data_IF_492811363590
#
_entry.id   IF_492811363590
#
_cell.length_a   1.000
_cell.length_b   1.000
_cell.length_c   1.000
_cell.angle_alpha   90.00
_cell.angle_beta   90.00
_cell.angle_gamma   90.00
#
_symmetry.space_group_name_H-M   'P 1'
#
loop_
_entity.id
_entity.type
_entity.pdbx_description
1 polymer ?
#
# COMPACT_ATOMS: atom_id res chain seq x y z
N UNK A 1 12.37 71.30 -58.27
CA UNK A 1 12.39 69.32 -57.97
C UNK A 1 11.98 69.16 -56.84
N UNK A 2 11.47 68.26 -56.35
CA UNK A 2 10.80 67.99 -54.52
C UNK A 2 10.98 66.32 -54.83
N UNK A 3 12.21 65.45 -54.12
CA UNK A 3 11.82 64.22 -54.54
C UNK A 3 11.32 63.31 -52.81
N UNK A 4 10.29 62.77 -52.95
CA UNK A 4 10.07 62.29 -51.93
C UNK A 4 10.08 61.08 -51.77
N UNK A 5 10.67 61.09 -50.74
CA UNK A 5 11.72 59.73 -49.85
C UNK A 5 10.16 58.82 -49.39
N UNK A 6 9.85 58.00 -49.92
CA UNK A 6 9.35 56.70 -49.27
C UNK A 6 9.86 55.96 -48.55
N UNK A 7 9.48 56.34 -47.02
CA UNK A 7 9.61 55.08 -45.93
C UNK A 7 8.99 53.78 -46.03
N UNK A 8 9.79 52.81 -46.58
CA UNK A 8 8.40 51.23 -46.35
C UNK A 8 8.76 50.78 -45.05
N UNK A 9 7.93 50.81 -43.99
CA UNK A 9 8.40 50.22 -42.79
C UNK A 9 7.60 48.72 -43.12
N UNK A 10 8.74 47.74 -42.93
CA UNK A 10 8.33 45.87 -43.12
C UNK A 10 8.10 45.90 -41.37
N UNK A 11 6.56 45.63 -41.20
CA UNK A 11 6.35 45.11 -40.02
C UNK A 11 6.32 43.72 -40.29
N UNK A 12 7.68 43.28 -39.08
CA UNK A 12 7.80 41.69 -38.45
C UNK A 12 6.92 41.13 -38.18
N UNK A 13 5.98 39.90 -37.94
CA UNK A 13 4.97 39.43 -37.12
C UNK A 13 5.84 38.52 -36.74
N UNK A 14 6.56 38.31 -35.66
CA UNK A 14 7.14 37.07 -34.91
C UNK A 14 6.36 36.27 -34.18
N UNK A 15 5.55 35.48 -35.09
CA UNK A 15 4.65 34.74 -33.99
C UNK A 15 5.56 33.37 -33.46
N UNK A 16 5.55 33.98 -31.93
CA UNK A 16 6.14 32.39 -31.15
C UNK A 16 5.04 31.36 -31.22
N UNK A 17 5.56 30.33 -31.37
CA UNK A 17 5.22 29.25 -31.44
C UNK A 17 5.64 28.94 -29.56
N UNK A 18 4.37 28.93 -28.86
CA UNK A 18 4.32 28.40 -27.44
C UNK A 18 4.12 27.03 -27.38
N UNK A 19 5.50 25.80 -27.18
CA UNK A 19 5.80 24.77 -27.02
C UNK A 19 5.16 24.62 -25.84
N UNK A 20 4.10 24.16 -26.00
CA UNK A 20 3.81 23.61 -24.28
C UNK A 20 3.85 22.41 -24.14
N UNK A 21 5.01 22.46 -23.03
CA UNK A 21 5.89 21.34 -22.38
C UNK A 21 4.57 20.47 -21.62
N UNK A 22 4.26 19.39 -22.50
CA UNK A 22 3.20 18.50 -21.37
C UNK A 22 4.31 17.72 -20.49
N UNK A 23 4.16 18.17 -19.03
CA UNK A 23 4.86 17.08 -18.50
C UNK A 23 4.66 15.93 -18.30
N UNK A 24 4.85 14.89 -19.51
CA UNK A 24 3.83 13.70 -19.09
C UNK A 24 4.90 13.29 -17.64
N UNK A 25 4.25 13.36 -16.39
CA UNK A 25 4.71 12.88 -15.10
C UNK A 25 4.65 11.00 -15.78
N UNK A 26 6.14 10.69 -15.76
CA UNK A 26 6.99 9.54 -15.97
C UNK A 26 6.44 9.03 -15.04
N UNK A 27 5.35 7.61 -14.77
CA UNK A 27 5.57 7.16 -13.82
C UNK A 27 6.66 6.45 -13.18
N UNK A 28 7.51 6.47 -12.13
CA UNK A 28 8.44 6.07 -11.91
C UNK A 28 7.87 4.61 -11.44
N UNK A 29 8.59 3.47 -12.02
CA UNK A 29 8.58 2.08 -11.29
C UNK A 29 9.57 1.78 -10.63
N UNK A 30 8.51 1.93 -9.20
CA UNK A 30 9.11 1.25 -8.16
C UNK A 30 10.42 0.23 -8.22
N UNK A 31 11.52 0.29 -8.17
CA UNK A 31 12.10 -0.86 -8.32
C UNK A 31 12.76 -1.47 -6.62
N UNK A 32 12.64 -2.52 -6.41
CA UNK A 32 12.11 -3.07 -5.30
C UNK A 32 13.71 -4.38 -5.17
N UNK A 33 14.26 -3.99 -3.94
CA UNK A 33 15.66 -4.59 -3.99
C UNK A 33 15.18 -6.07 -3.64
N UNK A 34 15.88 -7.08 -3.48
CA UNK A 34 15.54 -8.88 -3.45
C UNK A 34 14.87 -9.00 -1.92
N UNK A 35 15.11 -8.13 -0.67
CA UNK A 35 14.84 -8.52 0.63
C UNK A 35 13.79 -7.74 0.77
N UNK A 36 12.87 -6.93 -0.01
CA UNK A 36 11.72 -5.75 -0.52
C UNK A 36 10.80 -6.84 -0.98
N UNK A 37 11.51 -7.40 -2.07
CA UNK A 37 10.20 -8.36 -3.18
C UNK A 37 10.16 -9.55 -2.38
N UNK A 38 11.18 -10.03 -1.82
CA UNK A 38 10.89 -11.06 -0.33
C UNK A 38 9.35 -11.18 0.29
N UNK A 39 9.70 -9.90 0.94
CA UNK A 39 8.51 -8.79 2.34
C UNK A 39 7.29 -9.11 1.35
N UNK A 40 7.25 -8.57 0.08
CA UNK A 40 6.13 -8.41 -0.77
C UNK A 40 5.16 -9.53 -1.33
N UNK A 41 6.37 -10.82 -1.91
CA UNK A 41 5.64 -12.07 -1.70
C UNK A 41 4.92 -12.26 -0.40
N UNK A 42 5.80 -12.46 0.99
CA UNK A 42 5.42 -13.11 2.13
C UNK A 42 3.93 -12.36 2.16
N UNK A 43 3.89 -11.19 2.37
CA UNK A 43 2.50 -10.62 2.60
C UNK A 43 1.07 -10.91 1.83
N UNK A 44 1.80 -11.40 0.20
CA UNK A 44 0.23 -11.67 -0.64
C UNK A 44 0.31 -13.35 -0.59
N UNK A 45 1.63 -13.89 -0.17
CA UNK A 45 0.85 -15.36 0.25
C UNK A 45 0.08 -15.43 1.83
N UNK A 46 0.47 -14.67 2.75
CA UNK A 46 -0.45 -14.62 4.17
C UNK A 46 -1.53 -13.87 4.01
N UNK A 47 -2.09 -12.97 3.10
CA UNK A 47 -3.36 -12.96 2.62
C UNK A 47 -4.08 -14.14 2.05
N UNK A 48 -3.46 -14.78 0.86
CA UNK A 48 -3.65 -15.90 0.79
C UNK A 48 -4.06 -17.07 1.32
N UNK A 49 -3.13 -17.09 2.77
CA UNK A 49 -3.21 -18.23 3.88
C UNK A 49 -4.52 -17.83 4.69
N UNK A 50 -4.58 -16.39 4.74
CA UNK A 50 -5.83 -16.39 6.00
C UNK A 50 -7.34 -15.71 5.08
N UNK A 51 -7.46 -16.07 3.59
CA UNK A 51 -8.77 -16.43 2.62
C UNK A 51 -8.36 -17.72 2.71
N UNK A 52 -7.88 -18.82 2.98
CA UNK A 52 -7.88 -20.33 2.34
C UNK A 52 -8.13 -20.68 4.01
N UNK A 53 -7.92 -19.63 5.22
CA UNK A 53 -7.60 -20.24 7.08
C UNK A 53 -6.96 -21.21 7.15
N UNK A 54 -5.79 -21.43 6.64
CA UNK A 54 -4.66 -21.73 6.35
C UNK A 54 -3.78 -21.42 8.35
N UNK A 55 -4.51 -22.20 9.27
CA UNK A 55 -3.76 -21.94 10.55
C UNK A 55 -2.48 -22.41 10.28
N UNK A 56 -2.00 -23.39 10.09
CA UNK A 56 -0.83 -24.26 9.94
C UNK A 56 0.13 -23.04 9.25
N UNK A 57 0.25 -22.59 8.28
CA UNK A 57 0.96 -21.39 7.52
C UNK A 57 0.62 -20.04 8.12
N UNK A 58 -0.07 -19.80 8.72
CA UNK A 58 -0.19 -18.39 9.57
C UNK A 58 0.69 -18.52 11.01
N UNK A 59 0.48 -20.08 11.49
CA UNK A 59 0.80 -20.33 12.86
C UNK A 59 2.78 -20.02 12.83
N UNK A 60 3.21 -20.59 11.57
CA UNK A 60 4.52 -20.76 11.35
C UNK A 60 4.88 -18.93 10.74
N UNK A 61 4.11 -18.17 9.67
CA UNK A 61 4.72 -16.79 9.60
C UNK A 61 4.50 -15.94 11.46
N UNK A 62 3.28 -16.15 11.84
CA UNK A 62 3.51 -15.10 12.96
C UNK A 62 4.34 -15.49 14.10
N UNK A 63 4.54 -14.55 14.56
CA UNK A 63 5.82 -14.55 15.82
C UNK A 63 4.46 -14.83 16.78
N UNK A 64 5.45 -15.66 17.65
CA UNK A 64 4.81 -16.25 19.43
C UNK A 64 4.11 -14.66 20.35
N UNK A 65 4.99 -13.24 19.93
CA UNK A 65 4.65 -12.41 20.62
C UNK A 65 3.94 -11.26 19.78
N UNK A 66 3.63 -11.80 18.40
CA UNK A 66 2.74 -10.90 18.00
C UNK A 66 1.64 -9.81 18.02
N UNK A 67 1.27 -8.97 17.38
CA UNK A 67 0.49 -7.81 17.67
C UNK A 67 -0.90 -7.62 16.84
N UNK A 68 -2.15 -8.12 16.81
CA UNK A 68 -2.53 -7.74 16.13
C UNK A 68 -3.94 -6.66 16.06
N UNK A 69 -4.35 -5.31 15.33
CA UNK A 69 -5.20 -4.44 15.85
C UNK A 69 -6.16 -4.51 14.84
N UNK A 70 -7.26 -4.52 14.99
CA UNK A 70 -8.25 -4.05 14.54
C UNK A 70 -9.20 -2.97 14.98
N UNK A 71 -10.62 -2.82 14.02
CA UNK A 71 -11.24 -1.41 14.59
C UNK A 71 -11.75 -2.15 16.14
N UNK A 72 -11.66 -3.02 16.31
CA UNK A 72 -12.96 -3.70 17.47
C UNK A 72 -11.66 -3.70 18.63
N UNK A 73 -10.56 -3.74 18.49
CA UNK A 73 -9.67 -4.04 19.39
C UNK A 73 -8.39 -4.42 19.12
N UNK A 74 -7.43 -5.03 20.05
CA UNK A 74 -6.03 -6.00 19.70
C UNK A 74 -5.94 -7.28 20.54
N UNK A 75 -5.48 -7.83 20.06
CA UNK A 75 -5.03 -9.13 20.90
C UNK A 75 -3.54 -9.85 20.12
N UNK A 76 -3.49 -11.37 20.86
CA UNK A 76 -2.16 -11.74 20.48
C UNK A 76 -2.29 -12.86 19.30
N UNK A 77 -1.16 -13.63 18.81
CA UNK A 77 -1.17 -14.82 18.04
C UNK A 77 -2.30 -15.88 18.24
N UNK A 78 -2.28 -16.08 19.58
CA UNK A 78 -3.34 -17.35 19.50
C UNK A 78 -4.26 -17.22 19.49
N UNK A 79 -4.81 -15.56 19.89
CA UNK A 79 -6.52 -15.22 19.72
C UNK A 79 -6.60 -15.60 17.92
N UNK A 80 -5.78 -14.39 16.90
CA UNK A 80 -5.75 -14.28 16.04
C UNK A 80 -6.07 -15.79 14.95
N UNK A 81 -5.11 -16.68 15.17
CA UNK A 81 -5.21 -17.55 14.82
C UNK A 81 -6.77 -18.18 14.73
N UNK A 82 -7.45 -18.09 15.90
CA UNK A 82 -8.21 -19.02 16.45
C UNK A 82 -9.39 -18.49 15.62
N UNK A 83 -9.56 -16.98 15.69
CA UNK A 83 -10.81 -16.28 14.94
C UNK A 83 -10.48 -16.38 13.56
N UNK A 84 -9.38 -16.88 13.05
CA UNK A 84 -9.24 -17.11 11.85
C UNK A 84 -9.92 -18.71 11.70
N UNK A 85 -9.69 -19.29 12.17
CA UNK A 85 -9.65 -21.11 11.71
C UNK A 85 -11.25 -21.04 12.38
N UNK A 86 -12.00 -20.23 13.31
CA UNK A 86 -13.34 -20.30 13.20
C UNK A 86 -14.37 -19.39 12.85
N UNK A 87 -13.08 -19.03 12.28
CA UNK A 87 -14.41 -17.80 10.89
C UNK A 87 -15.03 -17.10 11.49
N UNK A 88 -14.46 -16.48 12.93
CA UNK A 88 -15.04 -14.70 13.90
C UNK A 88 -14.87 -13.58 12.54
N UNK A 89 -13.81 -13.66 12.15
CA UNK A 89 -13.35 -13.24 10.97
C UNK A 89 -12.71 -13.83 10.03
N UNK A 90 -13.25 -13.52 9.19
CA UNK A 90 -12.96 -14.25 7.32
C UNK A 90 -12.38 -13.25 6.31
N UNK A 91 -11.41 -13.08 6.11
CA UNK A 91 -10.56 -12.39 5.20
C UNK A 91 -10.27 -12.87 4.08
N UNK A 92 -11.72 -12.67 3.18
CA UNK A 92 -11.96 -13.29 1.85
C UNK A 92 -11.17 -13.35 1.24
N UNK A 93 -11.12 -11.63 0.52
CA UNK A 93 -9.99 -11.51 -0.30
C UNK A 93 -9.54 -9.67 0.15
N UNK A 94 -8.17 -9.50 -0.41
CA UNK A 94 -7.63 -8.15 -0.21
C UNK A 94 -7.22 -8.12 -1.81
N UNK A 95 -7.70 -6.83 -2.34
CA UNK A 95 -7.72 -6.41 -3.41
C UNK A 95 -6.59 -5.12 -2.84
N UNK A 96 -4.97 -5.55 -3.42
CA UNK A 96 -4.07 -4.44 -3.09
C UNK A 96 -3.75 -3.66 -4.23
N UNK A 97 -4.25 -2.10 -3.89
CA UNK A 97 -3.88 -1.12 -4.56
C UNK A 97 -2.39 0.00 -4.83
N UNK A 98 -1.81 -0.42 -3.64
CA UNK A 98 -0.47 0.23 -3.20
C UNK A 98 -0.01 -0.89 -2.45
N UNK A 99 1.59 -0.75 -2.59
CA UNK A 99 2.14 -1.46 -1.39
C UNK A 99 4.00 -0.74 -1.66
N UNK A 100 4.19 -0.55 -0.09
CA UNK A 100 5.53 0.11 0.16
C UNK A 100 6.30 -0.87 1.30
N UNK A 101 7.58 -0.53 0.96
CA UNK A 101 8.56 -1.54 1.55
C UNK A 101 9.15 -0.06 2.41
N UNK A 102 9.87 -0.51 3.77
CA UNK A 102 11.33 0.29 4.45
C UNK A 102 11.86 -1.24 5.15
N UNK A 103 12.91 -1.91 4.97
CA UNK A 103 13.69 -2.60 5.70
C UNK A 103 14.55 -1.68 6.77
N UNK A 104 14.45 -2.07 7.80
CA UNK A 104 15.59 -1.11 9.00
C UNK A 104 16.17 -3.03 9.73
N UNK A 105 17.42 -2.51 9.56
CA UNK A 105 18.17 -3.98 9.65
C UNK A 105 17.54 -5.13 9.56
N UNK A 106 17.23 -5.63 10.60
CA UNK A 106 16.57 -6.99 10.90
C UNK A 106 14.94 -6.57 10.49
N UNK A 107 14.23 -5.78 10.32
CA UNK A 107 12.60 -5.27 10.56
C UNK A 107 12.30 -4.75 9.48
N UNK A 108 11.28 -5.33 8.94
CA UNK A 108 10.55 -4.85 7.38
C UNK A 108 9.28 -4.29 7.94
N UNK A 109 8.79 -2.72 7.59
CA UNK A 109 7.86 -2.27 7.45
C UNK A 109 7.27 -2.40 6.01
N UNK A 110 6.16 -3.10 5.65
CA UNK A 110 5.04 -2.85 4.88
C UNK A 110 3.97 -2.29 5.24
N UNK A 111 3.83 -1.63 4.05
CA UNK A 111 2.47 -0.98 4.28
C UNK A 111 1.93 -1.22 2.67
N UNK A 112 -0.22 -1.78 3.01
CA UNK A 112 -1.03 -2.10 1.90
C UNK A 112 -2.12 -0.98 1.82
N UNK A 113 -2.26 -0.11 1.26
CA UNK A 113 -3.52 0.41 0.43
C UNK A 113 -4.42 -0.68 -0.31
N UNK A 114 -5.50 -1.11 0.46
CA UNK A 114 -6.52 -2.33 0.01
C UNK A 114 -7.82 -2.34 0.18
N UNK A 115 -8.75 -3.05 -0.63
CA UNK A 115 -10.19 -3.27 -0.07
C UNK A 115 -10.15 -4.62 0.67
N UNK A 116 -10.66 -4.37 1.54
CA UNK A 116 -10.94 -5.98 2.21
C UNK A 116 -11.88 -6.47 2.11
N UNK A 117 -12.54 -7.36 1.38
CA UNK A 117 -13.78 -8.42 1.54
C UNK A 117 -13.67 -9.54 2.87
N UNK A 118 -14.48 -9.40 3.81
CA UNK A 118 -14.19 -9.90 4.71
C UNK A 118 -15.71 -10.45 5.27
N UNK A 119 -15.78 -11.25 5.74
CA UNK A 119 -17.26 -12.08 6.76
C UNK A 119 -16.52 -11.73 8.16
N UNK A 120 -17.48 -10.86 9.04
CA UNK A 120 -17.25 -10.77 10.30
C UNK A 120 -18.40 -10.90 11.06
N UNK A 121 -18.63 -11.84 12.02
CA UNK A 121 -20.10 -12.14 12.86
C UNK A 121 -21.12 -12.45 11.93
N UNK A 122 -20.53 -13.16 10.69
CA UNK A 122 -21.42 -13.73 9.79
C UNK A 122 -22.05 -13.04 8.58
N UNK A 123 -21.47 -11.29 8.88
CA UNK A 123 -21.83 -10.49 7.68
C UNK A 123 -20.53 -10.39 6.34
N UNK A 124 -21.21 -10.36 5.30
CA UNK A 124 -20.11 -9.73 4.74
C UNK A 124 -19.80 -8.42 4.53
N UNK A 125 -18.79 -7.99 4.97
CA UNK A 125 -18.27 -6.22 3.91
C UNK A 125 -17.41 -6.55 3.56
N UNK A 126 -17.27 -5.41 2.81
CA UNK A 126 -16.21 -4.91 1.91
C UNK A 126 -15.74 -3.49 2.35
N UNK A 127 -14.66 -3.24 3.06
CA UNK A 127 -13.49 -2.05 3.53
C UNK A 127 -12.47 -1.83 3.17
N UNK A 128 -12.29 -0.17 2.95
CA UNK A 128 -11.07 0.32 2.41
C UNK A 128 -10.22 0.00 3.72
N UNK A 129 -8.73 -0.12 3.38
CA UNK A 129 -7.59 0.30 4.74
C UNK A 129 -6.03 0.64 4.11
N UNK A 130 -5.65 1.15 4.95
CA UNK A 130 -4.30 1.16 4.87
C UNK A 130 -3.89 0.42 6.00
N UNK A 131 -3.14 -1.11 5.73
CA UNK A 131 -2.51 -1.89 6.83
C UNK A 131 -1.09 -2.25 6.75
N UNK A 132 -0.65 -1.64 8.29
CA UNK A 132 0.55 -1.68 8.39
C UNK A 132 1.08 -3.23 9.01
N UNK A 133 2.03 -3.67 8.28
CA UNK A 133 2.56 -5.04 8.62
C UNK A 133 4.04 -4.82 8.83
N UNK A 134 4.43 -5.60 9.63
CA UNK A 134 6.43 -5.67 10.39
C UNK A 134 6.23 -6.84 10.71
N UNK A 135 7.43 -6.67 9.89
CA UNK A 135 8.48 -8.40 9.76
C UNK A 135 9.60 -8.03 10.52
N UNK A 136 9.85 -9.38 11.14
CA UNK A 136 11.10 -9.39 11.69
C UNK A 136 11.80 -10.56 11.73
N UNK A 137 13.45 -10.22 11.30
CA UNK A 137 14.00 -11.55 11.01
C UNK A 137 14.56 -12.28 12.47
N UNK A 138 14.07 -13.55 12.41
CA UNK A 138 14.24 -14.70 13.78
C UNK A 138 15.02 -15.77 13.35
N UNK A 139 16.35 -15.86 12.99
CA UNK A 139 17.17 -17.09 13.69
C UNK A 139 17.33 -17.50 11.91
N UNK A 140 17.44 -15.89 10.77
CA UNK A 140 17.41 -15.69 9.39
C UNK A 140 15.97 -16.13 8.96
N UNK A 141 14.95 -16.38 9.38
CA UNK A 141 13.51 -16.22 9.16
C UNK A 141 12.69 -15.21 9.34
N UNK A 142 12.00 -14.87 8.07
CA UNK A 142 11.23 -13.45 8.48
C UNK A 142 9.44 -13.71 9.32
N UNK A 143 9.27 -13.25 10.46
CA UNK A 143 8.12 -13.52 11.05
C UNK A 143 7.20 -12.47 11.20
N UNK A 144 6.09 -12.37 11.15
CA UNK A 144 5.12 -11.17 11.25
C UNK A 144 5.31 -11.07 12.97
N UNK A 145 5.14 -9.91 13.34
CA UNK A 145 5.63 -9.21 14.50
C UNK A 145 4.58 -8.23 14.89
N UNK A 146 3.65 -7.43 13.93
CA UNK A 146 2.65 -6.61 14.07
C UNK A 146 2.12 -6.75 12.66
N UNK A 147 0.21 -6.55 12.57
CA UNK A 147 -0.43 -6.42 11.98
C UNK A 147 -1.82 -5.00 12.31
N UNK A 148 -1.90 -4.13 11.63
CA UNK A 148 -2.01 -3.33 12.15
C UNK A 148 -3.77 -2.72 11.09
N UNK A 149 -4.79 -2.60 11.35
CA UNK A 149 -5.74 -2.03 10.25
C UNK A 149 -5.92 -0.55 10.80
N UNK A 150 -6.17 0.82 9.36
CA UNK A 150 -6.45 1.78 9.65
C UNK A 150 -7.42 1.76 8.54
N UNK A 151 -8.72 2.42 9.23
CA UNK A 151 -9.69 2.62 8.03
C UNK A 151 -9.52 3.73 7.11
N UNK A 152 -9.72 3.77 6.13
CA UNK A 152 -9.49 4.85 4.80
C UNK A 152 -11.06 5.75 4.74
N UNK A 153 -11.92 5.36 5.31
CA UNK A 153 -13.25 5.54 4.86
C UNK A 153 -13.01 7.18 5.67
N UNK A 154 -12.85 7.69 6.35
CA UNK A 154 -12.43 8.93 6.98
C UNK A 154 -11.26 10.51 5.53
N UNK A 155 -11.82 11.20 4.46
CA UNK A 155 -10.79 11.51 4.43
C UNK A 155 -9.97 12.68 5.08
N UNK A 156 -8.80 12.14 5.37
CA UNK A 156 -7.48 13.12 5.66
C UNK A 156 -8.00 14.78 5.14
N UNK A 157 -8.44 15.12 5.67
CA UNK A 157 -8.40 16.70 5.42
C UNK A 157 -6.91 17.21 4.98
N UNK A 158 -6.71 18.27 3.24
CA UNK A 158 -5.65 18.70 3.66
C UNK A 158 -4.87 19.64 4.54
N UNK A 159 -5.66 20.23 5.49
CA UNK A 159 -5.99 21.21 6.52
C UNK A 159 -4.61 20.70 7.74
N UNK A 160 -4.30 19.09 7.83
CA UNK A 160 -3.67 18.64 8.93
C UNK A 160 -2.30 18.09 8.25
N UNK A 161 -1.42 18.19 7.00
CA UNK A 161 -0.43 18.17 6.59
C UNK A 161 0.19 19.21 6.57
#
# INVERSE_FOLDING_TARGET
>A
MKTFFSAFILLFVSTQFIFSQQNVAVSQVKTYTKTEQEIITLSKDKWQWMADKNADALSNLFHAKAVFVHMGGAWGTDQEINVIKGGGIWYKKADIHEVSVNVIDNTAILLNRIDLLAVVGGNEVTNPFEVTEVYIKVKGQWKLGSLSFTSTVFPISPEVL
#
